data_IF_929937368401
#
_entry.id   IF_929937368401
#
_cell.length_a   1.000
_cell.length_b   1.000
_cell.length_c   1.000
_cell.angle_alpha   90.00
_cell.angle_beta   90.00
_cell.angle_gamma   90.00
#
_symmetry.space_group_name_H-M   'P 1'
#
loop_
_entity.id
_entity.type
_entity.pdbx_description
1 polymer ?
#
# COMPACT_ATOMS: atom_id res chain seq x y z
N UNK A 1 -9.15 4.28 6.15
CA UNK A 1 -9.12 2.38 5.85
C UNK A 1 -10.98 2.40 6.54
N UNK A 2 -11.45 2.19 5.43
CA UNK A 2 -13.18 1.96 6.47
C UNK A 2 -12.38 0.40 7.36
N UNK A 3 -12.84 0.61 8.78
CA UNK A 3 -12.69 -0.64 9.24
C UNK A 3 -13.24 -1.73 9.15
N UNK A 4 -14.65 -1.64 8.29
CA UNK A 4 -15.15 -2.67 7.35
C UNK A 4 -14.33 -3.95 7.13
N UNK A 5 -13.54 -3.31 6.28
CA UNK A 5 -12.80 -4.39 5.04
C UNK A 5 -11.47 -4.85 6.16
N UNK A 6 -10.81 -4.33 7.30
CA UNK A 6 -9.81 -4.97 8.37
C UNK A 6 -10.95 -6.01 8.56
N UNK A 7 -12.27 -5.55 8.73
CA UNK A 7 -13.21 -6.68 10.04
C UNK A 7 -13.38 -7.85 8.91
N UNK A 8 -14.06 -7.42 7.79
CA UNK A 8 -14.23 -8.59 6.30
C UNK A 8 -12.92 -9.17 6.64
N UNK A 9 -11.71 -9.06 6.65
CA UNK A 9 -10.72 -9.88 6.01
C UNK A 9 -10.89 -10.47 7.68
N UNK A 10 -10.83 -10.04 8.77
CA UNK A 10 -10.67 -10.53 10.07
C UNK A 10 -11.79 -11.55 10.76
N UNK A 11 -12.90 -11.48 9.79
CA UNK A 11 -14.13 -12.09 10.07
C UNK A 11 -14.08 -13.50 9.07
N UNK A 12 -13.45 -13.31 8.12
CA UNK A 12 -13.27 -14.56 7.19
C UNK A 12 -12.37 -15.54 7.59
N UNK A 13 -13.45 -16.32 8.56
CA UNK A 13 -13.59 -17.94 8.87
C UNK A 13 -14.02 -18.77 7.52
N UNK A 14 -13.31 -19.08 7.09
CA UNK A 14 -13.59 -19.99 5.29
C UNK A 14 -13.43 -21.64 6.14
N UNK A 15 -14.36 -22.08 6.40
CA UNK A 15 -14.80 -23.35 5.95
C UNK A 15 -15.35 -23.70 4.19
N UNK A 16 -13.97 -24.30 3.92
CA UNK A 16 -13.83 -24.80 2.61
C UNK A 16 -15.16 -24.21 1.69
N UNK A 17 -15.39 -23.56 0.71
CA UNK A 17 -16.09 -23.45 -0.73
C UNK A 17 -15.61 -22.62 -1.39
N UNK A 18 -15.46 -23.16 -2.89
CA UNK A 18 -15.40 -21.76 -3.72
C UNK A 18 -15.84 -20.31 -3.80
N UNK A 19 -17.14 -20.06 -2.57
CA UNK A 19 -17.72 -19.06 -2.93
C UNK A 19 -16.63 -18.12 -1.58
N UNK A 20 -15.74 -19.09 -1.10
CA UNK A 20 -14.20 -17.99 -0.32
C UNK A 20 -13.53 -17.41 -1.44
N UNK A 21 -13.08 -18.47 -2.01
CA UNK A 21 -11.95 -17.42 -3.39
C UNK A 21 -12.67 -16.24 -4.19
N UNK A 22 -14.02 -16.15 -4.33
CA UNK A 22 -14.82 -14.89 -4.52
C UNK A 22 -14.40 -14.01 -4.00
N UNK A 23 -14.88 -14.00 -2.79
CA UNK A 23 -15.01 -12.87 -1.56
C UNK A 23 -13.11 -12.33 -1.65
N UNK A 24 -12.62 -13.20 -1.44
CA UNK A 24 -11.40 -12.57 -1.80
C UNK A 24 -10.68 -11.95 -3.06
N UNK A 25 -11.60 -12.53 -4.57
CA UNK A 25 -11.28 -11.17 -5.44
C UNK A 25 -11.53 -10.23 -5.31
N UNK A 26 -13.12 -9.98 -4.62
CA UNK A 26 -13.80 -8.66 -4.29
C UNK A 26 -12.93 -8.20 -3.35
N UNK A 27 -12.49 -8.36 -2.61
CA UNK A 27 -11.49 -8.11 -1.24
C UNK A 27 -10.44 -7.55 -2.21
N UNK A 28 -9.92 -8.12 -3.11
CA UNK A 28 -8.52 -7.77 -4.03
C UNK A 28 -8.61 -6.51 -4.89
N UNK A 29 -10.21 -6.37 -5.48
CA UNK A 29 -10.39 -5.09 -6.32
C UNK A 29 -10.85 -4.28 -5.43
N UNK A 30 -11.17 -3.71 -4.54
CA UNK A 30 -11.96 -3.13 -3.56
C UNK A 30 -9.83 -2.79 -2.93
N UNK A 31 -9.10 -3.54 -2.66
CA UNK A 31 -7.53 -2.71 -2.00
C UNK A 31 -7.56 -2.46 -3.20
N UNK A 32 -7.41 -2.97 -4.65
CA UNK A 32 -6.69 -2.19 -6.13
C UNK A 32 -7.49 -0.66 -5.87
N UNK A 33 -8.81 -0.88 -5.78
CA UNK A 33 -9.29 0.56 -5.91
C UNK A 33 -8.92 1.50 -4.97
N UNK A 34 -8.96 1.18 -3.71
CA UNK A 34 -8.12 2.09 -2.84
C UNK A 34 -7.02 2.66 -3.17
N UNK A 35 -5.86 1.73 -3.01
CA UNK A 35 -4.38 2.07 -3.60
C UNK A 35 -4.24 3.08 -4.64
N UNK A 36 -4.81 2.71 -5.53
CA UNK A 36 -4.70 3.81 -6.93
C UNK A 36 -5.30 5.51 -6.74
N UNK A 37 -6.17 5.15 -5.74
CA UNK A 37 -7.41 6.56 -5.29
C UNK A 37 -6.15 7.16 -4.42
N UNK A 38 -5.56 6.23 -3.52
CA UNK A 38 -4.20 7.29 -2.30
C UNK A 38 -3.16 7.51 -3.21
N UNK A 39 -2.47 6.45 -4.22
CA UNK A 39 -1.62 6.78 -4.47
C UNK A 39 -1.88 8.03 -5.40
N UNK A 40 -2.77 8.23 -6.16
CA UNK A 40 -3.47 9.42 -7.01
C UNK A 40 -3.29 10.59 -6.07
N UNK A 41 -3.82 10.90 -4.88
CA UNK A 41 -3.53 11.85 -4.14
C UNK A 41 -2.25 11.78 -3.81
N UNK A 42 -1.77 10.92 -3.56
CA UNK A 42 0.17 11.30 -3.32
C UNK A 42 0.68 11.92 -4.17
N UNK A 43 0.57 11.14 -5.53
CA UNK A 43 1.52 11.85 -7.08
C UNK A 43 0.66 13.14 -6.44
N UNK A 44 -0.24 13.61 -6.55
CA UNK A 44 -0.98 14.98 -6.94
C UNK A 44 -0.32 16.06 -5.65
N UNK A 45 -0.16 15.76 -4.40
CA UNK A 45 0.29 16.36 -3.18
C UNK A 45 1.85 16.93 -3.78
N UNK A 46 2.28 15.91 -4.56
CA UNK A 46 4.25 15.85 -4.69
C UNK A 46 4.08 17.18 -5.54
N UNK A 47 3.61 17.09 -7.12
CA UNK A 47 3.50 17.42 -8.02
C UNK A 47 3.13 19.16 -7.26
N UNK A 48 2.10 19.55 -6.76
CA UNK A 48 1.80 20.39 -6.85
C UNK A 48 2.45 21.69 -5.64
N UNK A 49 3.16 20.71 -4.91
CA UNK A 49 4.00 21.47 -3.48
C UNK A 49 5.84 21.17 -3.79
N UNK A 50 6.03 20.22 -4.68
CA UNK A 50 7.49 19.37 -5.08
C UNK A 50 8.14 19.89 -5.87
N UNK A 51 7.50 20.15 -6.94
CA UNK A 51 8.18 20.05 -8.43
C UNK A 51 9.00 21.15 -8.93
N UNK A 52 9.29 22.43 -8.44
CA UNK A 52 10.01 23.29 -8.14
C UNK A 52 11.62 23.02 -7.34
N UNK A 53 11.56 21.86 -6.87
CA UNK A 53 12.61 21.09 -5.73
C UNK A 53 12.93 20.14 -6.50
N UNK A 54 13.89 20.21 -7.58
CA UNK A 54 14.11 18.98 -8.77
C UNK A 54 14.74 17.71 -7.98
N UNK A 55 15.55 17.85 -6.96
CA UNK A 55 16.02 17.18 -5.98
C UNK A 55 15.47 15.64 -5.07
N UNK A 56 14.33 16.67 -4.06
CA UNK A 56 13.24 16.04 -3.40
C UNK A 56 12.35 15.67 -4.82
N UNK A 57 11.47 16.25 -5.44
CA UNK A 57 10.83 16.00 -6.22
C UNK A 57 10.63 14.55 -7.00
N UNK A 58 12.28 14.24 -7.69
CA UNK A 58 12.56 13.03 -8.43
C UNK A 58 12.53 12.00 -7.51
N UNK A 59 12.93 11.90 -5.77
CA UNK A 59 13.01 11.26 -4.90
C UNK A 59 11.64 10.70 -4.71
N UNK A 60 10.85 11.42 -3.95
CA UNK A 60 9.52 11.06 -3.87
C UNK A 60 8.65 10.61 -4.79
N UNK A 61 8.72 10.68 -6.44
CA UNK A 61 8.74 9.98 -7.25
C UNK A 61 8.60 8.59 -7.05
N UNK A 62 9.99 8.66 -6.85
CA UNK A 62 10.74 7.06 -7.40
C UNK A 62 9.95 6.37 -6.12
N UNK A 63 9.74 7.02 -4.65
CA UNK A 63 9.29 6.16 -3.97
C UNK A 63 7.73 5.83 -4.02
N UNK A 64 6.92 6.88 -4.28
CA UNK A 64 5.83 6.40 -5.23
C UNK A 64 5.77 5.23 -6.43
N UNK A 65 6.75 5.23 -7.31
CA UNK A 65 6.60 4.31 -7.94
C UNK A 65 6.90 2.92 -7.67
N UNK A 66 8.28 3.22 -6.80
CA UNK A 66 8.13 1.94 -5.85
C UNK A 66 6.93 0.91 -5.25
N UNK A 67 6.39 1.92 -4.70
CA UNK A 67 5.35 1.48 -3.45
C UNK A 67 4.19 0.88 -4.58
N UNK A 68 3.79 1.42 -5.68
CA UNK A 68 3.10 0.97 -7.14
C UNK A 68 3.62 -0.12 -7.22
N UNK A 69 5.07 -0.41 -7.67
CA UNK A 69 5.45 -1.61 -8.36
C UNK A 69 5.37 -2.55 -7.12
N UNK A 70 5.43 -2.72 -6.00
CA UNK A 70 5.11 -3.56 -4.95
C UNK A 70 4.05 -4.17 -4.84
N UNK A 71 3.03 -3.20 -4.89
CA UNK A 71 1.76 -3.45 -4.91
C UNK A 71 1.16 -4.47 -5.92
N UNK A 72 1.69 -3.97 -6.93
CA UNK A 72 1.22 -5.27 -8.32
C UNK A 72 1.87 -6.27 -8.77
N UNK A 73 3.39 -6.31 -7.86
CA UNK A 73 3.91 -7.73 -7.80
C UNK A 73 3.06 -8.13 -6.82
N UNK A 74 2.20 -7.90 -5.46
CA UNK A 74 1.78 -8.57 -4.59
C UNK A 74 0.21 -9.24 -4.39
N UNK A 75 -0.46 -7.94 -5.70
CA UNK A 75 -1.79 -7.89 -6.41
C UNK A 75 -1.38 -9.31 -7.68
N UNK A 76 -0.52 -9.23 -8.13
CA UNK A 76 -0.33 -10.27 -9.65
C UNK A 76 -0.30 -11.93 -8.66
N UNK A 77 0.21 -11.71 -7.54
CA UNK A 77 0.84 -12.68 -6.85
C UNK A 77 -0.60 -13.76 -6.48
N UNK A 78 -1.09 -12.56 -5.52
CA UNK A 78 -2.44 -13.01 -5.38
C UNK A 78 -3.50 -13.13 -5.61
N UNK A 79 -3.62 -12.51 -7.39
CA UNK A 79 -4.53 -12.98 -8.29
C UNK A 79 -4.17 -14.64 -9.07
N UNK A 80 -2.72 -14.50 -8.91
CA UNK A 80 -2.57 -16.16 -9.92
C UNK A 80 -2.72 -17.45 -9.05
N UNK A 81 -2.54 -16.98 -7.40
CA UNK A 81 -3.26 -18.18 -6.15
C UNK A 81 -4.91 -18.29 -6.45
N UNK A 82 -5.54 -17.44 -6.20
CA UNK A 82 -6.89 -17.29 -6.72
C UNK A 82 -7.38 -18.20 -8.12
N UNK A 83 -6.44 -17.89 -9.19
CA UNK A 83 -6.72 -18.11 -10.51
C UNK A 83 -6.60 -19.71 -10.34
N UNK A 84 -5.35 -20.04 -9.81
CA UNK A 84 -4.65 -21.40 -9.70
C UNK A 84 -5.29 -22.73 -8.91
N UNK A 85 -6.08 -22.16 -8.20
CA UNK A 85 -6.33 -22.51 -6.55
C UNK A 85 -7.97 -23.21 -7.09
N UNK A 86 -7.83 -24.43 -7.41
CA UNK A 86 -9.39 -25.03 -7.69
C UNK A 86 -10.35 -25.41 -6.78
N UNK A 87 -9.93 -25.30 -5.31
CA UNK A 87 -11.21 -25.26 -3.86
C UNK A 87 -10.00 -24.65 -3.12
N UNK A 88 -10.56 -23.85 -2.62
CA UNK A 88 -9.56 -22.97 -1.05
C UNK A 88 -9.64 -24.12 0.11
N UNK A 89 -8.52 -24.16 0.63
CA UNK A 89 -8.34 -25.02 1.23
C UNK A 89 -7.47 -24.52 2.49
N UNK A 90 -7.09 -24.78 3.86
CA UNK A 90 -6.41 -24.22 4.86
C UNK A 90 -5.16 -23.45 4.20
N UNK A 91 -4.35 -24.52 3.52
CA UNK A 91 -2.99 -23.78 3.27
C UNK A 91 -3.26 -22.21 2.52
N UNK A 92 -4.17 -22.28 1.45
CA UNK A 92 -4.39 -21.10 0.55
C UNK A 92 -4.57 -20.07 0.68
N UNK A 93 -5.68 -20.56 1.90
CA UNK A 93 -6.53 -19.21 2.97
C UNK A 93 -5.40 -18.47 3.78
N UNK A 94 -5.06 -19.13 4.19
CA UNK A 94 -3.49 -18.74 5.08
C UNK A 94 -2.47 -17.75 4.27
N UNK A 95 -2.28 -18.66 3.13
CA UNK A 95 -1.49 -17.60 2.22
C UNK A 95 -1.98 -17.03 1.62
N UNK A 96 -3.13 -16.20 1.02
CA UNK A 96 -3.84 -15.70 0.64
C UNK A 96 -4.36 -14.60 2.04
N UNK A 97 -4.55 -14.74 2.84
CA UNK A 97 -4.07 -14.28 4.27
C UNK A 97 -2.52 -13.21 4.36
N UNK A 98 -1.79 -13.88 4.65
CA UNK A 98 -0.71 -13.40 4.47
C UNK A 98 -0.14 -12.35 3.73
N UNK A 99 -0.56 -12.22 1.83
CA UNK A 99 -0.35 -11.66 1.31
C UNK A 99 -1.08 -10.41 0.91
N UNK A 100 -2.58 -10.50 1.33
CA UNK A 100 -3.77 -9.53 2.21
C UNK A 100 -3.34 -8.55 3.01
N UNK A 101 -2.52 -9.00 3.88
CA UNK A 101 -1.99 -8.37 4.95
C UNK A 101 -0.76 -7.31 4.41
N UNK A 102 0.15 -7.61 3.16
CA UNK A 102 1.13 -7.18 2.82
C UNK A 102 0.47 -5.81 2.09
N UNK A 103 -0.53 -6.26 1.10
CA UNK A 103 -1.29 -5.19 0.48
C UNK A 103 -1.93 -4.12 1.13
N UNK A 104 -2.62 -4.31 2.47
CA UNK A 104 -3.14 -3.47 3.48
C UNK A 104 -1.75 -2.25 4.06
N UNK A 105 -0.84 -3.42 4.06
CA UNK A 105 0.32 -2.64 4.86
C UNK A 105 1.03 -1.72 3.43
N UNK A 106 1.69 -2.00 2.29
CA UNK A 106 1.50 -0.92 1.65
C UNK A 106 0.53 0.10 0.68
N UNK A 107 -0.79 -0.17 1.25
CA UNK A 107 -1.68 0.99 1.33
C UNK A 107 -1.33 1.98 2.46
N UNK A 108 -1.17 1.42 4.32
CA UNK A 108 -1.38 1.54 4.97
C UNK A 108 -0.23 2.93 4.85
N UNK A 109 1.12 2.09 4.49
CA UNK A 109 1.96 3.14 4.52
C UNK A 109 1.89 4.41 3.13
N UNK A 110 0.96 4.23 2.55
CA UNK A 110 1.01 5.39 1.27
C UNK A 110 0.15 6.55 2.13
N UNK A 111 -0.52 5.73 2.58
CA UNK A 111 -1.52 6.86 3.75
C UNK A 111 -0.78 7.69 4.55
N UNK A 112 0.51 6.71 5.19
CA UNK A 112 1.10 7.58 6.19
C UNK A 112 2.24 8.61 5.37
N UNK A 113 2.82 8.70 4.26
CA UNK A 113 3.30 9.36 3.49
C UNK A 113 2.67 10.28 3.21
N UNK A 114 1.12 10.64 2.82
CA UNK A 114 0.20 11.39 2.29
C UNK A 114 0.49 12.08 3.59
N UNK A 115 -0.02 11.72 4.77
CA UNK A 115 0.14 12.46 6.36
C UNK A 115 1.35 13.28 6.77
N UNK A 116 2.48 12.34 6.08
CA UNK A 116 4.15 13.04 6.34
C UNK A 116 3.94 14.29 5.85
N UNK A 117 3.87 14.32 4.76
CA UNK A 117 4.11 15.17 3.57
C UNK A 117 3.10 16.38 3.55
N UNK A 118 1.78 16.28 4.28
CA UNK A 118 1.26 17.26 4.52
C UNK A 118 1.10 17.77 5.91
N UNK A 119 1.54 17.04 6.72
CA UNK A 119 2.68 17.84 7.93
C UNK A 119 3.54 18.49 8.04
N UNK A 120 4.33 18.07 6.75
CA UNK A 120 5.19 19.13 6.38
C UNK A 120 4.97 20.55 5.91
N UNK A 121 4.03 20.44 5.00
CA UNK A 121 3.67 21.67 4.35
C UNK A 121 2.94 22.56 5.24
N UNK A 122 2.27 21.97 6.21
CA UNK A 122 1.17 22.48 7.57
C UNK A 122 2.54 23.12 8.27
N UNK A 123 3.65 22.91 8.36
CA UNK A 123 4.25 23.43 9.60
C UNK A 123 5.60 24.24 8.95
N UNK A 124 5.17 24.98 7.73
CA UNK A 124 6.36 26.09 6.93
C UNK A 124 6.51 26.89 7.74
N UNK A 125 6.36 27.47 8.82
CA UNK A 125 6.88 28.93 9.09
C UNK A 125 8.77 28.35 9.95
N UNK A 126 8.92 27.29 9.84
CA UNK A 126 10.37 27.14 10.65
C UNK A 126 11.00 25.68 9.66
N UNK A 127 12.33 26.07 9.36
CA UNK A 127 13.33 25.38 8.65
C UNK A 127 13.54 24.02 7.53
N UNK A 128 12.94 24.49 6.42
CA UNK A 128 12.83 23.49 5.11
C UNK A 128 13.68 22.40 5.43
N UNK A 129 14.87 22.80 5.44
CA UNK A 129 16.37 21.66 5.31
C UNK A 129 16.49 20.39 6.21
N UNK A 130 16.21 20.77 7.64
CA UNK A 130 16.54 19.35 7.79
C UNK A 130 15.12 18.75 8.46
N UNK A 131 13.59 18.96 8.12
CA UNK A 131 12.18 17.93 7.81
C UNK A 131 12.49 16.92 6.49
N UNK A 132 12.65 17.39 5.30
CA UNK A 132 12.79 16.96 3.64
C UNK A 132 13.57 15.55 4.36
N UNK A 133 14.81 15.71 4.96
CA UNK A 133 15.52 14.44 5.17
C UNK A 133 14.82 13.83 5.57
N UNK A 134 14.13 13.85 6.93
CA UNK A 134 13.08 12.89 7.86
C UNK A 134 12.15 12.06 7.39
N UNK A 135 11.55 12.77 6.06
CA UNK A 135 10.58 12.32 4.89
C UNK A 135 11.26 11.27 4.64
N UNK A 136 12.27 11.52 4.00
CA UNK A 136 13.21 10.60 2.71
C UNK A 136 13.58 9.83 3.56
N UNK A 137 14.05 9.84 4.98
CA UNK A 137 14.55 8.37 5.78
C UNK A 137 13.51 7.84 6.37
N UNK A 138 12.50 8.13 6.64
CA UNK A 138 11.10 7.74 6.90
C UNK A 138 10.88 6.42 5.51
N UNK A 139 10.88 7.26 4.39
CA UNK A 139 10.59 6.42 2.77
C UNK A 139 11.66 5.74 2.36
N UNK A 140 12.73 5.85 3.16
CA UNK A 140 14.08 4.96 2.65
C UNK A 140 14.01 3.44 3.85
N UNK A 141 13.35 3.76 4.69
CA UNK A 141 13.04 2.92 5.82
C UNK A 141 11.67 2.24 5.55
N UNK A 142 10.98 2.32 4.93
CA UNK A 142 9.65 2.70 4.52
C UNK A 142 10.06 0.79 3.27
N UNK A 143 10.54 1.14 2.22
CA UNK A 143 11.40 0.21 1.05
C UNK A 143 11.99 -0.81 1.85
N UNK A 144 13.03 -0.67 2.99
CA UNK A 144 13.73 -1.81 3.52
C UNK A 144 12.78 -2.48 4.09
N UNK A 145 11.38 -2.10 5.01
CA UNK A 145 10.66 -2.59 5.95
C UNK A 145 9.80 -3.89 5.11
N UNK A 146 9.48 -3.28 3.82
CA UNK A 146 9.06 -4.40 3.31
C UNK A 146 9.64 -5.63 2.74
N UNK A 147 11.17 -5.13 2.25
CA UNK A 147 12.27 -6.00 1.62
C UNK A 147 11.96 -7.40 2.66
N UNK A 148 12.33 -6.91 3.93
CA UNK A 148 11.93 -8.26 5.01
C UNK A 148 11.12 -9.05 5.04
N UNK A 149 9.98 -9.40 4.17
CA UNK A 149 8.75 -9.86 4.33
C UNK A 149 9.05 -11.18 2.70
N UNK A 150 9.96 -10.87 2.38
CA UNK A 150 10.28 -11.97 1.14
C UNK A 150 10.62 -13.61 1.64
#
# INVERSE_FOLDING_TARGET
MTEEIKKKIKDMNFEGDFQSLDLYKEALFDLNQQFFSKKAKLSNLIEENYQYTNYNYDRLLNIVFHLEKMFNEEYKSILSIIQLSYKNNVVIDQLLQKKFKSLISIIDKTDSLYDDLVLNLSLSDSNENQRNISVLESMDSLIDSVKYYK
#
